data_IF_813722645836
#
_entry.id   IF_813722645836
#
_cell.length_a   1.000
_cell.length_b   1.000
_cell.length_c   1.000
_cell.angle_alpha   90.00
_cell.angle_beta   90.00
_cell.angle_gamma   90.00
#
_symmetry.space_group_name_H-M   'P 1'
#
loop_
_entity.id
_entity.type
_entity.pdbx_description
1 polymer ?
#
# COMPACT_ATOMS: atom_id res chain seq x y z
N UNK A 1 -0.53 22.29 -2.91
CA UNK A 1 0.10 20.88 -3.13
C UNK A 1 -0.48 20.21 -4.09
N UNK A 2 0.70 19.41 -5.25
CA UNK A 2 0.05 19.07 -6.33
C UNK A 2 -0.43 17.98 -5.78
N UNK A 3 -1.88 16.82 -6.19
CA UNK A 3 -2.08 15.60 -5.83
C UNK A 3 -1.02 14.83 -5.17
N UNK A 4 -0.02 14.54 -6.50
CA UNK A 4 1.34 13.90 -5.87
C UNK A 4 1.56 14.05 -4.62
N UNK A 5 1.88 15.60 -4.02
CA UNK A 5 2.47 16.10 -2.74
C UNK A 5 1.39 15.22 -2.00
N UNK A 6 -0.02 15.68 -1.95
CA UNK A 6 -0.97 15.06 -0.92
C UNK A 6 -0.99 14.35 -0.59
N UNK A 7 -0.64 12.70 -1.75
CA UNK A 7 -0.49 11.53 -1.64
C UNK A 7 0.54 11.11 -0.75
N UNK A 8 2.07 11.67 -0.91
CA UNK A 8 3.20 11.23 -0.21
C UNK A 8 3.26 11.80 0.82
N UNK A 9 2.50 13.01 1.60
CA UNK A 9 2.02 13.69 2.72
C UNK A 9 1.55 12.91 3.80
N UNK A 10 0.46 12.17 2.77
CA UNK A 10 -0.63 11.50 3.88
C UNK A 10 -0.21 10.04 3.80
N UNK A 11 0.55 9.52 3.58
CA UNK A 11 1.26 8.48 3.71
C UNK A 11 1.92 8.02 4.50
N UNK A 12 1.62 7.35 5.53
CA UNK A 12 2.31 6.72 6.55
C UNK A 12 2.51 5.06 6.28
N UNK A 13 3.36 4.02 6.44
CA UNK A 13 3.71 2.64 6.63
C UNK A 13 3.79 2.53 8.04
N UNK A 14 4.33 3.14 9.16
CA UNK A 14 4.21 2.77 10.58
C UNK A 14 3.04 2.21 11.31
N UNK A 15 1.85 2.83 11.18
CA UNK A 15 0.60 1.89 11.87
C UNK A 15 0.68 0.59 10.90
N UNK A 16 0.32 0.11 9.89
CA UNK A 16 0.93 -1.12 9.63
C UNK A 16 1.72 -2.09 10.04
N UNK A 17 3.27 -1.58 10.44
CA UNK A 17 4.39 -2.59 10.51
C UNK A 17 4.35 -2.53 12.38
N UNK A 18 3.33 -1.21 12.92
CA UNK A 18 3.05 -1.64 14.79
C UNK A 18 2.05 -2.78 14.87
N UNK A 19 1.34 -2.92 13.63
CA UNK A 19 0.11 -4.02 13.61
C UNK A 19 0.50 -5.29 13.33
N UNK A 20 1.54 -5.18 12.03
CA UNK A 20 2.41 -6.46 11.89
C UNK A 20 3.07 -7.12 13.19
N UNK A 21 3.54 -6.30 14.24
CA UNK A 21 4.64 -6.59 15.01
C UNK A 21 3.38 -6.86 16.03
N UNK A 22 2.59 -6.65 16.64
CA UNK A 22 1.92 -6.47 18.23
C UNK A 22 0.55 -6.88 18.08
N UNK A 23 0.20 -6.76 16.64
CA UNK A 23 -1.49 -7.18 16.66
C UNK A 23 -2.47 -6.24 17.42
N UNK A 24 -1.60 -5.06 17.78
CA UNK A 24 -2.65 -3.87 18.36
C UNK A 24 -3.86 -3.31 17.30
N UNK A 25 -4.93 -3.86 17.46
CA UNK A 25 -6.08 -2.78 16.40
C UNK A 25 -6.05 -1.48 16.31
N UNK A 26 -5.63 -0.96 17.40
CA UNK A 26 -5.64 0.99 17.09
C UNK A 26 -4.69 1.19 15.91
N UNK A 27 -3.25 0.32 15.81
CA UNK A 27 -2.84 1.09 14.80
C UNK A 27 -3.06 0.41 13.49
N UNK A 28 -3.77 -0.82 13.50
CA UNK A 28 -4.68 -1.06 12.32
C UNK A 28 -5.76 -0.29 12.00
N UNK A 29 -6.41 0.42 12.96
CA UNK A 29 -7.57 1.11 12.36
C UNK A 29 -6.92 2.85 11.98
N UNK A 30 -5.82 3.02 12.85
CA UNK A 30 -4.96 4.16 12.13
C UNK A 30 -4.55 3.80 10.60
N UNK A 31 -3.98 2.57 10.40
CA UNK A 31 -3.65 2.26 9.10
C UNK A 31 -5.24 2.34 7.85
N UNK A 32 -6.05 2.10 8.59
CA UNK A 32 -7.37 2.05 7.85
C UNK A 32 -7.61 3.49 7.53
N UNK A 33 -7.27 4.41 8.54
CA UNK A 33 -7.76 5.85 8.25
C UNK A 33 -6.88 6.23 7.22
N UNK A 34 -5.52 6.15 7.29
CA UNK A 34 -4.63 6.41 6.08
C UNK A 34 -5.35 6.18 4.58
N UNK A 35 -5.49 4.66 4.57
CA UNK A 35 -6.04 4.49 3.64
C UNK A 35 -7.82 4.93 3.05
N UNK A 36 -8.49 5.25 4.03
CA UNK A 36 -9.43 6.29 3.70
C UNK A 36 -9.13 7.33 3.05
N UNK A 37 -8.40 8.00 3.47
CA UNK A 37 -7.88 9.42 3.27
C UNK A 37 -7.11 9.21 1.65
N UNK A 38 -6.45 8.03 1.33
CA UNK A 38 -6.03 7.93 0.15
C UNK A 38 -6.70 7.62 -0.93
N UNK A 39 -7.83 7.01 -0.71
CA UNK A 39 -8.78 6.38 -1.27
C UNK A 39 -9.53 7.79 -1.53
N UNK A 40 -9.40 8.71 -0.75
CA UNK A 40 -10.39 9.79 -0.87
C UNK A 40 -9.51 11.06 -2.34
N UNK A 41 -8.30 10.84 -1.54
CA UNK A 41 -7.26 11.37 -3.00
C UNK A 41 -7.11 11.18 -4.22
N UNK A 42 -7.60 9.61 -4.49
CA UNK A 42 -7.86 8.68 -5.91
C UNK A 42 -9.12 8.94 -6.17
N UNK A 43 -9.85 9.06 -5.27
CA UNK A 43 -11.33 9.19 -5.95
C UNK A 43 -11.98 10.71 -6.26
N UNK A 44 -12.33 11.38 -5.12
CA UNK A 44 -12.45 12.89 -5.26
C UNK A 44 -11.92 13.91 -4.95
N UNK A 45 -10.50 13.90 -4.92
CA UNK A 45 -9.56 14.76 -5.30
C UNK A 45 -8.89 14.85 -6.55
N UNK A 46 -8.64 13.49 -7.06
CA UNK A 46 -8.13 12.93 -8.69
C UNK A 46 -9.56 12.85 -9.58
N UNK A 47 -10.42 13.51 -9.34
CA UNK A 47 -11.66 12.96 -10.41
C UNK A 47 -11.34 12.85 -11.22
N UNK A 48 -11.13 14.01 -11.78
CA UNK A 48 -10.80 14.69 -13.65
C UNK A 48 -9.71 13.58 -14.39
N UNK A 49 -8.89 12.91 -13.48
CA UNK A 49 -8.42 11.92 -14.20
C UNK A 49 -8.80 10.42 -13.70
N UNK A 50 -9.87 9.96 -13.00
CA UNK A 50 -10.36 9.14 -12.58
C UNK A 50 -10.61 7.63 -14.00
N UNK A 51 -11.68 8.60 -14.90
CA UNK A 51 -11.77 7.81 -16.58
C UNK A 51 -10.89 7.67 -17.27
N UNK A 52 -9.83 8.25 -16.86
CA UNK A 52 -8.55 7.87 -17.92
C UNK A 52 -7.41 6.59 -17.75
N UNK A 53 -7.48 6.68 -16.52
CA UNK A 53 -6.86 5.21 -16.07
C UNK A 53 -6.85 4.89 -14.73
N UNK A 54 -5.76 3.34 -14.25
CA UNK A 54 -5.86 3.08 -12.90
C UNK A 54 -5.57 4.03 -11.89
N UNK A 55 -3.98 4.76 -12.31
CA UNK A 55 -3.63 6.01 -11.53
C UNK A 55 -3.79 7.18 -10.76
N UNK A 56 -3.51 7.75 -9.60
CA UNK A 56 -3.79 9.20 -9.58
C UNK A 56 -3.59 9.91 -10.77
N UNK A 57 -3.18 10.06 -11.44
CA UNK A 57 -3.39 10.91 -12.76
C UNK A 57 -3.79 10.20 -13.71
N UNK A 58 -4.24 9.50 -13.98
CA UNK A 58 -4.77 8.39 -15.10
C UNK A 58 -4.06 7.37 -15.42
N UNK A 59 -3.65 7.34 -16.86
CA UNK A 59 -3.07 6.90 -17.32
C UNK A 59 -1.87 6.27 -16.93
N UNK A 60 -1.30 7.37 -16.68
CA UNK A 60 0.59 7.39 -15.94
C UNK A 60 0.56 7.24 -14.88
N UNK A 61 1.90 6.43 -14.86
CA UNK A 61 2.33 6.12 -13.36
C UNK A 61 3.07 7.69 -13.34
N UNK A 62 2.51 8.01 -11.96
CA UNK A 62 3.33 9.05 -11.28
C UNK A 62 3.89 8.47 -9.80
N UNK A 63 4.85 9.83 -9.73
CA UNK A 63 5.69 9.38 -8.46
C UNK A 63 4.89 9.32 -7.31
N UNK A 64 3.23 9.30 -7.13
CA UNK A 64 2.88 8.72 -6.09
C UNK A 64 2.87 7.38 -5.73
N UNK A 65 2.81 6.68 -6.97
CA UNK A 65 2.43 5.26 -6.84
C UNK A 65 3.73 4.72 -6.33
N UNK A 66 4.82 5.70 -7.62
CA UNK A 66 6.60 4.91 -6.55
C UNK A 66 6.33 5.04 -5.30
N UNK A 67 6.24 5.77 -4.56
CA UNK A 67 6.33 5.96 -3.42
C UNK A 67 5.88 5.20 -2.49
N UNK A 68 4.43 4.79 -3.08
CA UNK A 68 3.79 4.19 -1.57
C UNK A 68 3.81 2.59 -2.14
N UNK A 69 3.80 1.93 -3.10
CA UNK A 69 3.18 0.76 -3.38
C UNK A 69 4.51 -0.33 -3.39
N UNK A 70 5.98 0.39 -3.53
CA UNK A 70 6.90 -0.68 -2.79
C UNK A 70 6.30 -1.08 -1.39
N UNK A 71 5.82 -0.27 -0.60
CA UNK A 71 5.47 -0.46 0.92
C UNK A 71 3.65 -1.38 0.27
N UNK A 72 3.36 -1.24 -0.19
CA UNK A 72 1.59 -1.93 -0.17
C UNK A 72 2.32 -3.24 -0.44
N UNK A 73 3.54 -3.94 -1.60
CA UNK A 73 3.71 -5.01 -2.12
C UNK A 73 4.26 -5.41 -0.76
N UNK A 74 4.74 -4.85 0.02
CA UNK A 74 5.51 -5.78 1.48
C UNK A 74 4.31 -6.14 2.51
N UNK A 75 3.66 -4.71 2.44
CA UNK A 75 1.81 -5.17 3.24
C UNK A 75 1.52 -6.12 2.84
N UNK A 76 1.08 -6.27 2.07
CA UNK A 76 -0.17 -7.16 0.82
C UNK A 76 0.65 -8.47 1.66
N UNK A 77 2.12 -8.83 1.26
CA UNK A 77 2.91 -10.23 1.30
C UNK A 77 2.29 -10.44 3.13
N UNK A 78 2.95 -9.35 3.96
CA UNK A 78 3.22 -9.58 5.23
C UNK A 78 2.12 -9.63 5.97
N UNK A 79 1.12 -8.85 5.69
CA UNK A 79 -0.13 -8.97 6.06
C UNK A 79 -0.99 -9.86 5.79
N UNK A 80 -1.16 -10.80 4.83
CA UNK A 80 -1.58 -11.83 4.14
C UNK A 80 -1.21 -12.98 5.11
N UNK A 81 0.56 -13.12 5.22
CA UNK A 81 0.90 -13.72 5.82
C UNK A 81 0.98 -13.99 7.32
N UNK A 82 1.26 -13.22 7.79
CA UNK A 82 1.04 -12.74 9.67
C UNK A 82 -0.19 -12.71 10.06
N UNK A 83 -1.22 -11.73 9.21
CA UNK A 83 -2.30 -11.85 9.88
C UNK A 83 -3.59 -11.64 9.38
N UNK A 84 -3.21 -12.41 8.42
CA UNK A 84 -4.59 -13.52 7.53
C UNK A 84 -5.26 -12.33 6.75
N UNK A 85 -4.97 -10.84 6.62
CA UNK A 85 -5.53 -9.35 6.27
C UNK A 85 -5.30 -8.89 4.44
N UNK A 86 -6.33 -8.99 4.03
CA UNK A 86 -6.07 -8.13 2.75
C UNK A 86 -6.67 -6.59 2.84
N UNK A 87 -5.59 -6.20 3.04
CA UNK A 87 -5.97 -4.23 3.84
C UNK A 87 -6.55 -3.89 2.71
N UNK A 88 -6.10 -3.99 1.50
CA UNK A 88 -6.87 -3.08 0.42
C UNK A 88 -8.41 -3.28 0.11
N UNK A 89 -9.40 -4.50 0.58
CA UNK A 89 -10.48 -4.97 0.16
C UNK A 89 -11.32 -3.77 -0.05
N UNK A 90 -11.49 -3.08 1.11
CA UNK A 90 -12.58 -1.51 1.07
C UNK A 90 -11.86 -0.70 0.23
N UNK A 91 -10.96 -0.72 -0.49
CA UNK A 91 -10.27 0.56 -1.14
C UNK A 91 -9.62 0.19 -2.81
N UNK A 92 -11.02 -0.05 -3.16
CA UNK A 92 -10.89 -0.33 -4.68
C UNK A 92 -9.78 0.67 -5.77
N UNK A 93 -10.09 1.79 -5.60
CA UNK A 93 -9.40 2.56 -6.70
C UNK A 93 -7.92 2.32 -6.22
N UNK A 94 -7.18 2.18 -4.92
CA UNK A 94 -6.05 1.64 -4.47
C UNK A 94 -5.91 0.48 -4.85
N UNK A 95 -6.13 -0.75 -4.41
CA UNK A 95 -6.69 -1.99 -5.17
C UNK A 95 -5.87 -1.87 -6.74
N UNK A 96 -6.87 -0.94 -7.88
CA UNK A 96 -6.85 -1.10 -9.19
C UNK A 96 -5.49 -0.33 -9.20
N UNK A 97 -5.29 0.97 -9.00
CA UNK A 97 -3.54 1.45 -9.26
C UNK A 97 -2.57 0.67 -8.68
N UNK A 98 -2.66 -0.05 -7.23
CA UNK A 98 -1.88 -0.94 -6.67
C UNK A 98 -1.39 -2.68 -7.96
N UNK A 99 -2.60 -3.09 -8.13
CA UNK A 99 -2.47 -3.81 -9.24
C UNK A 99 -2.07 -3.78 -10.83
N UNK A 100 -2.26 -2.42 -11.11
CA UNK A 100 -1.71 -2.27 -12.35
C UNK A 100 -0.23 -1.78 -12.09
N UNK A 101 -0.02 -1.60 -11.29
CA UNK A 101 1.51 -1.20 -10.61
C UNK A 101 2.48 -2.61 -10.80
N UNK A 102 2.00 -3.02 -10.03
CA UNK A 102 2.09 -4.51 -9.48
C UNK A 102 3.04 -5.27 -10.98
N UNK A 103 1.81 -5.12 -11.98
CA UNK A 103 1.82 -5.91 -13.19
C UNK A 103 2.85 -5.01 -14.24
N UNK A 104 3.30 -4.47 -13.88
CA UNK A 104 4.45 -3.51 -14.77
C UNK A 104 5.77 -4.24 -14.97
N UNK A 105 6.30 -4.84 -15.80
CA UNK A 105 7.62 -5.32 -16.09
C UNK A 105 8.87 -5.01 -14.96
N UNK A 106 8.78 -3.68 -14.71
CA UNK A 106 10.04 -2.63 -14.37
C UNK A 106 9.60 -2.70 -12.52
N UNK A 107 8.34 -3.00 -11.90
CA UNK A 107 8.08 -3.77 -10.75
C UNK A 107 8.41 -5.06 -10.49
N UNK A 108 8.09 -6.16 -11.25
CA UNK A 108 8.40 -7.55 -11.15
C UNK A 108 9.58 -7.80 -11.10
N UNK A 109 10.11 -6.81 -12.27
CA UNK A 109 11.91 -6.65 -11.92
C UNK A 109 12.54 -6.35 -10.65
N UNK A 110 12.22 -5.48 -9.67
CA UNK A 110 12.46 -4.92 -8.74
C UNK A 110 11.84 -5.65 -7.10
N UNK A 111 11.07 -6.27 -7.12
CA UNK A 111 10.65 -6.92 -5.97
C UNK A 111 11.13 -7.88 -5.42
N UNK A 112 11.46 -8.29 -4.52
CA UNK A 112 12.07 -9.76 -3.69
C UNK A 112 10.58 -10.34 -3.75
N UNK A 113 11.41 -11.68 -3.92
CA UNK A 113 9.81 -12.35 -3.80
C UNK A 113 9.01 -12.63 -2.06
N UNK A 114 7.66 -13.16 -2.30
CA UNK A 114 6.62 -13.42 -1.29
C UNK A 114 7.81 -13.78 0.53
N UNK A 115 8.76 -15.30 -0.25
CA UNK A 115 9.01 -15.97 0.38
C UNK A 115 10.74 -15.26 1.29
N UNK A 116 11.40 -14.40 0.84
CA UNK A 116 12.52 -13.64 0.90
C UNK A 116 11.78 -12.82 1.65
N UNK A 117 11.28 -11.65 1.44
CA UNK A 117 10.20 -10.77 2.68
C UNK A 117 9.52 -11.22 4.13
N UNK A 118 8.99 -12.45 3.62
CA UNK A 118 8.59 -13.34 5.05
C UNK A 118 9.78 -13.80 5.86
N UNK A 119 11.11 -14.40 5.51
CA UNK A 119 11.65 -14.92 6.05
C UNK A 119 12.56 -13.50 6.97
N UNK A 120 13.07 -12.19 5.76
CA UNK A 120 13.71 -11.26 6.33
C UNK A 120 13.30 -11.01 7.47
N UNK A 121 11.58 -10.53 7.45
CA UNK A 121 10.90 -10.00 8.47
C UNK A 121 10.42 -10.96 9.98
N UNK A 122 10.33 -12.18 9.95
CA UNK A 122 10.11 -13.22 10.88
C UNK A 122 10.80 -13.07 11.87
N UNK A 123 12.23 -12.35 12.18
CA UNK A 123 12.73 -12.05 13.85
C UNK A 123 11.94 -10.85 14.29
N UNK A 124 11.12 -10.29 13.48
CA UNK A 124 10.47 -8.81 14.18
C UNK A 124 8.74 -9.44 14.56
N UNK A 125 8.26 -10.75 13.63
CA UNK A 125 6.85 -11.26 13.97
C UNK A 125 6.78 -12.32 14.75
N UNK A 126 7.77 -13.03 14.80
CA UNK A 126 8.07 -14.37 15.32
C UNK A 126 9.05 -14.39 16.22
N UNK A 127 8.91 -13.98 17.93
CA UNK A 127 9.50 -13.51 19.19
C UNK A 127 10.27 -15.46 18.71
N UNK A 128 11.46 -15.56 18.25
CA UNK A 128 12.01 -17.27 18.94
C UNK A 128 11.91 -16.94 20.76
N UNK A 129 12.00 -17.77 20.91
CA UNK A 129 11.76 -17.93 22.89
C UNK A 129 13.05 -17.56 23.10
#
# INVERSE_FOLDING_TARGET
ATLVQLVIAQFEARPWYQYLRTGDEKAKEQGIEILKELETIFTVNAKAYRDQGPYLLGAELSSAEINLFPFFYRLDVLLGHYRKLDFLADFPALRAAFDAAKARKTFQQTIRTPEYLIQQFAPHFNPTP
#
